data_IF_912615463765
#
_entry.id   IF_912615463765
#
_cell.length_a   1.000
_cell.length_b   1.000
_cell.length_c   1.000
_cell.angle_alpha   90.00
_cell.angle_beta   90.00
_cell.angle_gamma   90.00
#
_symmetry.space_group_name_H-M   'P 1'
#
loop_
_entity.id
_entity.type
_entity.pdbx_description
1 polymer ?
#
# COMPACT_ATOMS: atom_id res chain seq x y z
N UNK A 1 -1.08 -23.50 26.96
CA UNK A 1 -0.36 -21.93 26.02
C UNK A 1 -1.29 -22.07 25.02
N UNK A 2 -1.47 -20.74 24.33
CA UNK A 2 -2.67 -20.49 23.74
C UNK A 2 -2.27 -20.26 22.10
N UNK A 3 -2.64 -21.65 21.76
CA UNK A 3 -2.43 -22.29 20.28
C UNK A 3 -3.46 -21.42 19.17
N UNK A 4 -3.58 -20.24 19.26
CA UNK A 4 -4.28 -19.50 18.35
C UNK A 4 -3.43 -18.22 17.55
N UNK A 5 -2.88 -17.84 18.00
CA UNK A 5 -2.65 -16.20 17.36
C UNK A 5 -1.93 -16.66 15.93
N UNK A 6 -0.63 -17.40 16.27
CA UNK A 6 0.15 -17.81 14.95
C UNK A 6 -0.08 -19.23 14.90
N UNK A 7 -0.78 -19.41 14.28
CA UNK A 7 -1.69 -20.19 13.56
C UNK A 7 -1.75 -19.40 11.85
N UNK A 8 -1.44 -20.79 11.22
CA UNK A 8 -1.47 -20.48 9.29
C UNK A 8 -2.84 -20.31 9.03
N UNK A 9 -4.21 -20.25 9.65
CA UNK A 9 -5.45 -20.21 9.68
C UNK A 9 -5.57 -18.14 9.60
N UNK A 10 -4.83 -17.98 10.86
CA UNK A 10 -5.07 -16.74 11.15
C UNK A 10 -4.16 -15.71 10.27
N UNK A 11 -3.17 -16.55 9.33
CA UNK A 11 -2.57 -15.64 8.94
C UNK A 11 -3.04 -15.40 6.89
N UNK A 12 -4.11 -16.50 6.95
CA UNK A 12 -4.47 -16.59 5.95
C UNK A 12 -5.59 -15.19 5.81
N UNK A 13 -6.07 -15.64 7.23
CA UNK A 13 -7.41 -13.98 7.69
C UNK A 13 -7.20 -13.22 7.28
N UNK A 14 -5.49 -12.87 7.94
CA UNK A 14 -5.39 -11.46 7.60
C UNK A 14 -4.58 -10.67 6.40
N UNK A 15 -4.43 -12.09 5.48
CA UNK A 15 -4.17 -11.74 4.26
C UNK A 15 -5.33 -11.32 3.64
N UNK A 16 -6.40 -11.82 3.21
CA UNK A 16 -7.58 -11.93 3.06
C UNK A 16 -7.71 -10.12 3.70
N UNK A 17 -8.23 -9.96 4.36
CA UNK A 17 -8.35 -8.64 4.87
C UNK A 17 -7.87 -7.61 4.31
N UNK A 18 -6.42 -7.87 3.85
CA UNK A 18 -5.40 -6.71 3.67
C UNK A 18 -5.83 -6.72 2.31
N UNK A 19 -6.00 -7.79 1.20
CA UNK A 19 -6.45 -7.75 -0.03
C UNK A 19 -7.60 -7.04 -0.20
N UNK A 20 -8.79 -7.06 0.54
CA UNK A 20 -10.17 -6.80 0.67
C UNK A 20 -9.81 -5.04 0.81
N UNK A 21 -8.94 -4.39 1.75
CA UNK A 21 -8.74 -3.46 2.34
C UNK A 21 -7.87 -2.52 0.88
N UNK A 22 -7.03 -3.20 0.42
CA UNK A 22 -6.15 -2.63 -0.15
C UNK A 22 -6.97 -1.45 -1.23
N UNK A 23 -7.97 -2.38 -2.42
CA UNK A 23 -8.72 -1.68 -3.25
C UNK A 23 -9.50 -0.02 -2.54
N UNK A 24 -10.25 -0.22 -1.42
CA UNK A 24 -11.12 1.13 -0.68
C UNK A 24 -9.58 1.73 -0.64
N UNK A 25 -9.02 1.79 0.11
CA UNK A 25 -7.38 2.12 0.68
C UNK A 25 -7.37 3.35 -0.40
N UNK A 26 -6.81 2.29 -1.56
CA UNK A 26 -6.12 2.86 -2.80
C UNK A 26 -6.73 4.09 -3.30
N UNK A 27 -8.26 3.84 -3.57
CA UNK A 27 -8.94 5.17 -4.07
C UNK A 27 -9.55 5.74 -3.26
N UNK A 28 -9.89 5.98 -1.78
CA UNK A 28 -9.68 6.75 -0.85
C UNK A 28 -8.90 7.83 -0.78
N UNK A 29 -7.39 7.17 -0.75
CA UNK A 29 -5.94 7.89 -0.97
C UNK A 29 -5.96 9.05 -2.15
N UNK A 30 -6.35 8.23 -3.36
CA UNK A 30 -5.97 8.86 -4.47
C UNK A 30 -6.73 9.70 -4.49
N UNK A 31 -8.06 10.26 -4.15
CA UNK A 31 -8.87 11.43 -4.22
C UNK A 31 -8.30 12.65 -3.91
N UNK A 32 -7.49 12.64 -3.17
CA UNK A 32 -6.57 14.17 -2.70
C UNK A 32 -6.00 14.74 -3.78
N UNK A 33 -5.02 13.41 -4.51
CA UNK A 33 -4.08 14.04 -5.43
C UNK A 33 -5.02 14.14 -6.46
N UNK A 34 -5.84 13.61 -7.19
CA UNK A 34 -6.64 14.01 -8.33
C UNK A 34 -7.35 15.23 -8.28
N UNK A 35 -7.89 15.61 -7.10
CA UNK A 35 -8.76 16.70 -6.54
C UNK A 35 -7.50 17.79 -6.83
N UNK A 36 -6.67 18.00 -6.51
CA UNK A 36 -5.66 18.87 -6.87
C UNK A 36 -4.90 19.17 -8.12
N UNK A 37 -4.65 18.02 -8.78
CA UNK A 37 -4.99 17.99 -10.15
C UNK A 37 -5.83 18.52 -11.26
N UNK A 38 -6.97 18.28 -10.70
CA UNK A 38 -8.47 19.19 -11.20
C UNK A 38 -8.30 20.54 -11.27
N UNK A 39 -7.79 21.00 -9.36
CA UNK A 39 -7.78 22.10 -9.81
C UNK A 39 -6.87 23.46 -10.33
N UNK A 40 -5.94 22.72 -10.40
CA UNK A 40 -4.25 23.05 -11.21
C UNK A 40 -4.88 22.87 -12.90
N UNK A 41 -6.13 21.94 -13.26
CA UNK A 41 -6.22 21.43 -14.99
C UNK A 41 -5.04 20.98 -15.68
N UNK A 42 -4.63 20.12 -14.74
CA UNK A 42 -3.32 19.11 -15.13
C UNK A 42 -4.44 18.10 -15.81
N UNK A 43 -3.50 17.48 -17.28
CA UNK A 43 -4.22 16.96 -18.18
C UNK A 43 -4.59 15.01 -17.29
N UNK A 44 -5.63 14.56 -17.61
CA UNK A 44 -6.29 13.18 -16.92
C UNK A 44 -4.74 12.56 -17.43
N UNK A 45 -4.16 12.19 -18.15
CA UNK A 45 -3.50 11.26 -18.87
C UNK A 45 -2.28 11.38 -17.64
N UNK A 46 -1.92 12.71 -16.99
CA UNK A 46 -0.67 12.67 -15.68
C UNK A 46 -1.64 12.55 -14.70
N UNK A 47 -3.08 12.80 -14.31
CA UNK A 47 -3.50 12.82 -12.97
C UNK A 47 -4.29 11.72 -12.53
N UNK A 48 -4.37 10.67 -13.43
CA UNK A 48 -5.19 9.18 -12.83
C UNK A 48 -3.74 8.45 -12.52
N UNK A 49 -2.56 8.30 -13.27
CA UNK A 49 -1.01 7.56 -13.18
C UNK A 49 -0.90 8.04 -11.55
N UNK A 50 -0.46 9.42 -11.64
CA UNK A 50 0.14 10.68 -10.22
C UNK A 50 -0.68 9.98 -9.24
N UNK A 51 -2.33 10.15 -9.41
CA UNK A 51 -2.83 9.84 -8.37
C UNK A 51 -2.52 7.87 -7.72
N UNK A 52 -2.73 7.41 -8.56
CA UNK A 52 -2.63 5.99 -8.20
C UNK A 52 -1.02 5.56 -7.49
N UNK A 53 0.22 6.51 -7.84
CA UNK A 53 1.47 6.73 -7.50
C UNK A 53 1.40 7.19 -6.07
N UNK A 54 0.61 8.38 -5.99
CA UNK A 54 0.86 8.71 -4.82
C UNK A 54 -0.38 8.05 -3.69
N UNK A 55 -1.36 7.40 -3.70
CA UNK A 55 -1.66 6.52 -3.06
C UNK A 55 -1.41 5.67 -2.28
N UNK A 56 -0.45 4.76 -3.28
CA UNK A 56 -0.14 3.19 -3.06
C UNK A 56 1.26 3.81 -1.60
N UNK A 57 1.98 4.71 -1.39
CA UNK A 57 2.69 4.65 0.07
C UNK A 57 1.62 4.95 1.01
N UNK A 58 0.81 5.50 0.68
CA UNK A 58 -0.40 5.40 1.92
C UNK A 58 -1.31 4.06 2.23
N UNK A 59 -1.72 3.22 1.00
CA UNK A 59 -2.39 2.00 1.41
C UNK A 59 -1.30 0.87 1.82
N UNK A 60 -0.15 0.84 1.04
CA UNK A 60 0.86 0.15 1.96
C UNK A 60 1.44 0.75 3.35
N UNK A 61 0.84 1.94 3.84
CA UNK A 61 1.22 2.53 5.74
C UNK A 61 0.01 1.78 6.33
N UNK A 62 -1.13 1.70 5.75
CA UNK A 62 -2.06 1.40 6.56
C UNK A 62 -2.14 0.09 6.80
N UNK A 63 -1.98 -0.82 5.47
CA UNK A 63 -1.79 -2.38 5.53
C UNK A 63 -0.71 -3.01 6.88
N UNK A 64 0.23 -2.25 6.29
CA UNK A 64 1.24 -2.42 7.32
C UNK A 64 0.85 -2.31 8.59
N UNK A 65 0.36 -1.38 9.08
CA UNK A 65 -0.33 -1.30 10.45
C UNK A 65 -1.40 -2.22 10.62
N UNK A 66 -2.03 -2.19 9.48
CA UNK A 66 -2.98 -3.31 10.13
C UNK A 66 -2.44 -5.14 10.23
N UNK A 67 -1.51 -5.00 9.64
CA UNK A 67 -0.87 -6.31 10.38
C UNK A 67 -0.02 -6.73 10.88
N UNK A 68 0.97 -4.88 11.63
CA UNK A 68 1.31 -4.93 12.85
C UNK A 68 0.48 -4.76 14.05
N UNK A 69 -0.56 -4.20 14.34
CA UNK A 69 -1.89 -4.24 14.91
C UNK A 69 -2.15 -5.49 15.30
N UNK A 70 -2.66 -6.62 14.36
CA UNK A 70 -3.37 -7.77 14.53
C UNK A 70 -2.27 -9.17 14.86
N UNK A 71 -0.59 -8.70 14.66
CA UNK A 71 -0.37 -10.12 15.26
C UNK A 71 1.11 -9.42 16.62
N UNK A 72 1.10 -8.00 16.24
CA UNK A 72 1.96 -7.65 17.39
C UNK A 72 3.59 -7.80 16.46
N UNK A 73 4.33 -6.41 16.96
CA UNK A 73 5.34 -6.42 16.35
C UNK A 73 6.66 -7.29 16.51
N UNK A 74 6.56 -7.79 17.11
CA UNK A 74 7.40 -9.26 17.57
C UNK A 74 7.18 -10.51 16.92
N UNK A 75 5.84 -10.59 16.24
CA UNK A 75 5.41 -11.39 15.62
C UNK A 75 5.26 -11.71 14.54
N UNK A 76 5.27 -10.17 13.81
CA UNK A 76 5.21 -9.99 11.94
C UNK A 76 5.98 -10.56 11.33
N UNK A 77 7.42 -10.68 11.69
CA UNK A 77 8.62 -11.65 10.76
C UNK A 77 7.80 -13.08 10.34
N UNK A 78 7.44 -13.79 11.48
CA UNK A 78 6.56 -14.78 11.34
C UNK A 78 5.57 -15.00 10.04
N UNK A 79 4.76 -13.96 9.71
CA UNK A 79 3.61 -13.72 8.93
C UNK A 79 4.29 -13.31 7.61
N UNK A 80 5.45 -12.48 7.54
CA UNK A 80 6.05 -12.35 6.29
C UNK A 80 6.70 -13.57 5.88
N UNK A 81 7.50 -14.28 6.41
CA UNK A 81 8.12 -15.65 6.23
C UNK A 81 7.23 -15.92 5.84
N UNK A 82 5.92 -16.40 6.18
CA UNK A 82 4.82 -17.64 5.87
C UNK A 82 4.23 -16.69 4.33
N UNK A 83 4.29 -15.62 4.09
CA UNK A 83 3.96 -15.06 2.73
C UNK A 83 4.65 -14.84 1.85
N UNK A 84 6.17 -15.17 1.92
CA UNK A 84 7.11 -15.67 0.98
C UNK A 84 6.96 -16.43 0.35
N UNK A 85 6.76 -17.88 1.42
CA UNK A 85 6.49 -19.15 0.95
C UNK A 85 4.93 -18.91 -0.11
N UNK A 86 4.42 -18.20 -0.23
CA UNK A 86 3.06 -17.87 -0.96
C UNK A 86 3.17 -16.77 -1.74
N UNK A 87 4.40 -16.20 -2.46
CA UNK A 87 4.50 -15.38 -3.56
C UNK A 87 3.22 -15.13 -4.36
N UNK A 88 2.41 -15.95 -5.01
CA UNK A 88 1.53 -15.46 -6.13
C UNK A 88 0.06 -15.59 -5.84
N UNK A 89 -0.03 -16.09 -4.85
CA UNK A 89 -1.64 -15.92 -4.31
C UNK A 89 -1.99 -15.11 -3.21
N UNK A 90 -1.02 -14.79 -2.00
CA UNK A 90 -0.76 -14.00 -1.10
C UNK A 90 -0.08 -12.74 -1.34
N UNK A 91 1.03 -12.94 -2.08
CA UNK A 91 2.16 -11.85 -1.68
C UNK A 91 2.91 -11.09 -2.44
N UNK A 92 1.32 -10.89 -3.43
CA UNK A 92 2.13 -10.00 -5.01
C UNK A 92 1.78 -8.29 -4.50
N UNK A 93 1.14 -8.37 -3.33
CA UNK A 93 1.29 -7.04 -2.91
C UNK A 93 1.79 -6.52 -1.61
N UNK A 94 2.48 -7.60 -1.09
CA UNK A 94 2.72 -7.63 0.65
C UNK A 94 4.23 -8.30 0.56
N UNK A 95 5.14 -8.36 -0.44
CA UNK A 95 6.34 -8.81 -0.80
C UNK A 95 7.51 -7.86 0.69
N UNK A 96 8.30 -8.33 1.26
CA UNK A 96 9.49 -7.40 1.83
C UNK A 96 9.94 -6.21 1.53
N UNK A 97 10.14 -5.80 0.04
CA UNK A 97 10.17 -4.70 -0.74
C UNK A 97 9.41 -3.45 -0.04
N UNK A 98 7.99 -3.93 0.21
CA UNK A 98 6.75 -2.96 0.38
C UNK A 98 6.72 -2.20 1.85
N UNK A 99 7.32 -3.34 2.62
CA UNK A 99 7.09 -3.21 3.89
C UNK A 99 8.43 -1.80 4.52
N UNK A 100 9.15 -1.22 3.26
CA UNK A 100 10.83 -1.12 3.25
C UNK A 100 10.01 1.09 3.29
N UNK A 101 10.15 1.57 3.91
CA UNK A 101 9.61 3.09 4.44
C UNK A 101 10.46 3.88 3.58
N UNK A 102 11.64 3.24 2.57
CA UNK A 102 12.21 3.86 1.74
C UNK A 102 11.30 3.86 0.70
N UNK A 103 10.90 2.57 0.22
CA UNK A 103 10.16 2.69 -1.22
C UNK A 103 8.96 3.01 -1.15
N UNK A 104 8.07 3.60 0.41
CA UNK A 104 6.73 4.19 0.20
C UNK A 104 7.75 5.83 0.02
N UNK A 105 9.00 6.32 0.35
CA UNK A 105 9.09 7.58 0.18
C UNK A 105 9.61 7.79 -1.08
N UNK A 106 10.28 6.66 -1.79
CA UNK A 106 10.05 7.46 -3.01
C UNK A 106 9.11 7.11 -4.10
N UNK A 107 7.86 6.34 -3.99
CA UNK A 107 6.56 6.77 -4.65
C UNK A 107 6.21 8.09 -4.00
N UNK A 108 6.13 8.28 -2.99
CA UNK A 108 5.58 9.51 -2.99
C UNK A 108 6.57 10.77 -3.21
N UNK A 109 8.02 10.51 -3.66
CA UNK A 109 8.52 11.87 -4.14
C UNK A 109 8.31 11.70 -5.72
N UNK A 110 8.03 10.94 -6.28
CA UNK A 110 8.08 10.22 -7.91
C UNK A 110 6.17 10.89 -8.22
N UNK A 111 5.17 10.76 -7.06
CA UNK A 111 4.16 11.13 -7.49
C UNK A 111 4.19 12.89 -7.31
N UNK A 112 4.90 13.49 -6.54
CA UNK A 112 5.46 15.13 -6.82
C UNK A 112 6.14 15.64 -7.40
N UNK A 113 7.04 14.60 -7.92
CA UNK A 113 8.25 15.31 -9.46
C UNK A 113 6.44 14.95 -10.59
N UNK A 114 5.91 13.90 -10.90
CA UNK A 114 4.54 14.04 -11.35
C UNK A 114 3.74 15.32 -11.27
N UNK A 115 3.04 15.31 -10.24
CA UNK A 115 2.28 16.76 -10.53
C UNK A 115 3.10 18.07 -10.76
N UNK A 116 4.93 18.28 -10.25
CA UNK A 116 5.08 19.15 -10.91
C UNK A 116 5.60 19.53 -12.56
N UNK A 117 5.76 17.76 -13.08
CA UNK A 117 6.00 17.90 -14.51
C UNK A 117 4.61 18.10 -15.15
N UNK A 118 3.46 17.11 -14.56
CA UNK A 118 2.09 17.85 -15.16
C UNK A 118 1.63 19.47 -14.76
N UNK A 119 1.93 20.25 -14.05
CA UNK A 119 1.84 21.71 -13.90
C UNK A 119 2.78 22.07 -15.17
N UNK A 120 3.88 21.72 -15.45
CA UNK A 120 4.63 22.37 -16.53
C UNK A 120 4.53 22.36 -17.87
N UNK A 121 3.76 21.26 -17.83
CA UNK A 121 3.02 20.76 -19.35
C UNK A 121 1.75 20.68 -19.29
N UNK A 122 0.76 21.38 -18.76
CA UNK A 122 -0.65 21.42 -18.72
C UNK A 122 -0.75 22.29 -19.84
#
# INVERSE_FOLDING_TARGET
MPKSELSEKNYRRIAYINWLLSVPILLISSWPYYMMCEQLHISRTVSLPGSIIFALPFMLTILHGHVTMALGATHRHHYYNWLQNHPLTFGLLFHHMITSTRFRLFLFLGSIILLIFGYFIR
#
